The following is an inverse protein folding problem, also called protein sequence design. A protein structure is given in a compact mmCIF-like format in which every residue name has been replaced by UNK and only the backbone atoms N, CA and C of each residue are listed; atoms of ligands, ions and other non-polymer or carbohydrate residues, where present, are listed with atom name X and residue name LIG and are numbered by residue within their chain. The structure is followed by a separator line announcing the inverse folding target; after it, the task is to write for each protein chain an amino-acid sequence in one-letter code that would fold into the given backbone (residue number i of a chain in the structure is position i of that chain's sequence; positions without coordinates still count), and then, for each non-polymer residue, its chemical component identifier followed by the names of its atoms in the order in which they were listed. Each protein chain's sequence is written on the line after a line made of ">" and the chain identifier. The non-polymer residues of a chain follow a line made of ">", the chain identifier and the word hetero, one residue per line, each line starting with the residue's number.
data_IF_577371051726
#
_entry.id   IF_577371051726
#
_cell.length_a   1.000
_cell.length_b   1.000
_cell.length_c   1.000
_cell.angle_alpha   90.00
_cell.angle_beta   90.00
_cell.angle_gamma   90.00
#
_symmetry.space_group_name_H-M   'P 1'
#
loop_
_entity.id
_entity.type
_entity.pdbx_description
1 polymer ?
#
# COMPACT_ATOMS: atom_id res chain seq x y z
N UNK A 1 26.01 -32.06 -21.51
CA UNK A 1 24.65 -31.55 -22.02
C UNK A 1 24.12 -32.53 -22.50
N UNK A 2 22.63 -32.83 -22.26
CA UNK A 2 21.92 -33.87 -22.64
C UNK A 2 21.04 -33.00 -23.93
N UNK A 3 20.34 -34.26 -25.68
CA UNK A 3 20.14 -33.69 -26.30
C UNK A 3 18.44 -34.79 -26.40
N UNK A 4 17.21 -34.15 -26.29
CA UNK A 4 16.74 -34.70 -26.72
C UNK A 4 16.17 -34.95 -27.93
N UNK A 5 15.88 -36.06 -28.41
CA UNK A 5 15.43 -36.44 -29.57
C UNK A 5 14.08 -35.75 -29.71
N UNK A 6 13.90 -35.52 -31.12
CA UNK A 6 12.61 -34.44 -31.82
C UNK A 6 11.80 -35.59 -31.48
N UNK A 7 10.54 -35.11 -31.06
CA UNK A 7 9.02 -35.60 -30.69
C UNK A 7 7.86 -35.16 -31.80
N UNK A 8 7.15 -35.44 -32.47
CA UNK A 8 5.90 -34.98 -32.59
C UNK A 8 5.11 -34.29 -31.49
N UNK A 9 4.42 -33.20 -31.60
CA UNK A 9 3.46 -32.74 -31.05
C UNK A 9 2.19 -32.97 -31.16
N UNK A 10 1.74 -33.83 -32.19
CA UNK A 10 0.60 -33.97 -32.57
C UNK A 10 -0.44 -32.72 -33.60
N UNK A 11 0.15 -31.70 -33.32
CA UNK A 11 -0.81 -30.72 -34.24
C UNK A 11 0.06 -29.94 -35.28
N UNK A 12 0.83 -31.29 -35.81
CA UNK A 12 1.71 -30.88 -37.23
C UNK A 12 2.78 -30.49 -36.46
N UNK A 13 3.23 -29.62 -35.69
CA UNK A 13 4.80 -29.06 -34.92
C UNK A 13 5.70 -30.59 -34.28
N UNK A 14 6.94 -29.79 -33.71
CA UNK A 14 7.62 -30.71 -33.21
C UNK A 14 8.18 -30.11 -32.16
N UNK A 15 8.71 -30.97 -30.99
CA UNK A 15 9.29 -30.82 -29.93
C UNK A 15 10.41 -31.09 -29.95
N UNK A 16 11.56 -30.66 -29.74
CA UNK A 16 12.89 -30.92 -28.92
C UNK A 16 13.38 -29.83 -27.79
N UNK A 17 14.38 -30.59 -26.95
CA UNK A 17 15.02 -29.64 -26.14
C UNK A 17 16.23 -30.22 -25.46
N UNK A 18 17.32 -29.53 -25.39
CA UNK A 18 18.12 -29.90 -24.52
C UNK A 18 18.19 -29.06 -23.60
N UNK A 19 19.29 -29.95 -22.30
CA UNK A 19 19.76 -29.35 -20.95
C UNK A 19 20.85 -29.48 -21.18
N UNK A 20 22.02 -28.44 -19.85
CA UNK A 20 23.59 -28.77 -19.15
C UNK A 20 23.20 -28.23 -18.18
N UNK A 21 24.24 -28.84 -17.14
CA UNK A 21 24.30 -28.24 -15.33
C UNK A 21 25.25 -27.07 -15.70
N UNK A 22 25.01 -25.99 -15.15
CA UNK A 22 25.69 -24.86 -14.94
C UNK A 22 26.01 -24.61 -13.47
N UNK A 23 26.83 -24.47 -13.55
CA UNK A 23 27.32 -23.59 -11.73
C UNK A 23 26.06 -22.64 -11.35
N UNK A 24 25.68 -22.44 -10.35
CA UNK A 24 24.85 -21.17 -9.80
C UNK A 24 25.48 -20.09 -9.97
N UNK A 25 25.38 -18.98 -10.43
CA UNK A 25 25.52 -17.17 -11.40
C UNK A 25 26.13 -17.85 -12.61
N UNK A 26 27.22 -18.62 -12.94
CA UNK A 26 27.29 -18.86 -14.06
C UNK A 26 26.17 -18.70 -15.68
N UNK A 27 25.11 -18.95 -15.35
CA UNK A 27 23.80 -19.44 -15.78
C UNK A 27 24.13 -18.01 -17.29
N UNK A 28 24.31 -17.10 -17.02
CA UNK A 28 24.73 -15.66 -17.67
C UNK A 28 25.39 -15.93 -18.89
N UNK A 29 26.10 -16.98 -18.59
CA UNK A 29 27.69 -16.88 -19.54
C UNK A 29 26.91 -18.08 -20.64
N UNK A 30 25.66 -18.60 -20.71
CA UNK A 30 25.43 -20.04 -21.11
C UNK A 30 24.46 -19.25 -22.35
N UNK A 31 23.89 -19.76 -23.58
CA UNK A 31 23.29 -18.84 -24.34
C UNK A 31 22.74 -20.32 -25.14
N UNK A 32 21.46 -20.49 -25.33
CA UNK A 32 20.53 -21.56 -26.34
C UNK A 32 20.87 -21.00 -27.74
N UNK A 33 21.26 -21.38 -28.60
CA UNK A 33 20.99 -21.17 -30.08
C UNK A 33 20.11 -22.24 -30.89
N UNK A 34 18.80 -21.98 -31.03
CA UNK A 34 18.29 -22.62 -32.18
C UNK A 34 18.14 -22.28 -33.61
N UNK A 35 18.82 -23.33 -34.13
CA UNK A 35 18.58 -23.57 -35.65
C UNK A 35 17.51 -24.04 -36.13
N UNK A 36 16.44 -24.05 -37.39
CA UNK A 36 15.47 -24.27 -37.94
C UNK A 36 15.57 -23.95 -38.77
N UNK A 37 14.52 -24.92 -40.19
CA UNK A 37 14.21 -23.87 -41.47
C UNK A 37 13.28 -23.56 -41.45
N UNK A 38 12.21 -22.97 -40.41
CA UNK A 38 11.49 -21.95 -40.71
C UNK A 38 11.92 -20.85 -39.76
N UNK A 39 13.44 -20.56 -39.51
CA UNK A 39 13.40 -19.57 -39.23
C UNK A 39 14.45 -18.65 -40.11
N UNK A 40 14.13 -17.68 -40.50
CA UNK A 40 15.22 -16.85 -41.47
C UNK A 40 16.76 -16.66 -40.61
N UNK A 41 17.08 -16.63 -39.15
CA UNK A 41 18.27 -16.29 -38.71
C UNK A 41 18.24 -17.83 -37.46
N UNK A 42 19.24 -18.01 -36.69
CA UNK A 42 19.46 -18.66 -35.20
C UNK A 42 18.64 -17.56 -34.05
N UNK A 43 17.69 -18.14 -33.71
CA UNK A 43 17.23 -17.54 -32.53
C UNK A 43 17.88 -17.90 -31.18
N UNK A 44 18.42 -16.98 -30.51
CA UNK A 44 19.45 -16.40 -29.71
C UNK A 44 19.04 -16.08 -28.19
N UNK A 45 18.90 -17.63 -27.24
CA UNK A 45 17.94 -16.95 -26.15
C UNK A 45 18.98 -17.38 -24.93
N UNK A 46 19.10 -16.07 -24.11
CA UNK A 46 20.15 -16.25 -23.09
C UNK A 46 19.05 -16.63 -21.70
N UNK A 47 19.42 -17.12 -20.52
CA UNK A 47 18.91 -17.63 -19.26
C UNK A 47 18.34 -16.19 -18.83
N UNK A 48 17.17 -16.12 -18.26
CA UNK A 48 16.82 -15.03 -17.59
C UNK A 48 16.12 -15.57 -16.29
N UNK A 49 16.89 -14.56 -14.74
CA UNK A 49 16.74 -15.13 -13.36
C UNK A 49 15.46 -15.38 -13.53
N UNK A 50 15.20 -15.67 -12.02
CA UNK A 50 13.20 -15.52 -11.56
C UNK A 50 13.19 -14.28 -11.36
N UNK A 51 11.98 -13.56 -11.84
CA UNK A 51 11.81 -12.53 -10.87
C UNK A 51 11.89 -11.96 -9.48
N UNK A 52 12.72 -11.49 -8.66
CA UNK A 52 12.57 -11.13 -7.74
C UNK A 52 10.87 -10.78 -7.11
N UNK A 53 10.62 -11.61 -5.79
CA UNK A 53 9.05 -11.32 -5.56
C UNK A 53 9.23 -10.14 -4.28
N UNK A 54 10.74 -9.89 -4.06
CA UNK A 54 11.06 -8.89 -3.25
C UNK A 54 10.33 -7.40 -3.03
N UNK A 55 10.71 -7.13 -4.29
CA UNK A 55 9.58 -5.73 -4.47
C UNK A 55 7.92 -5.71 -4.08
N UNK A 56 7.30 -7.33 -4.97
CA UNK A 56 6.34 -7.71 -4.63
C UNK A 56 4.96 -7.31 -3.33
N UNK A 57 6.14 -7.82 -2.93
CA UNK A 57 6.31 -8.62 -1.38
C UNK A 57 6.06 -7.23 -0.55
N UNK A 58 6.95 -6.19 -0.73
CA UNK A 58 7.62 -4.99 -0.31
C UNK A 58 6.44 -3.75 -0.45
N UNK A 59 5.71 -3.90 -1.49
CA UNK A 59 4.68 -3.11 -2.09
C UNK A 59 3.52 -3.70 -1.11
N UNK A 60 2.85 -4.76 -1.22
CA UNK A 60 1.63 -5.61 -0.28
C UNK A 60 1.92 -5.19 1.07
N UNK A 61 3.03 -4.94 1.48
CA UNK A 61 3.54 -5.00 2.99
C UNK A 61 3.24 -3.09 3.47
N UNK A 62 3.66 -2.21 2.34
CA UNK A 62 3.20 -0.88 2.77
C UNK A 62 1.52 -0.61 2.50
N UNK A 63 1.13 -1.49 1.45
CA UNK A 63 -0.68 -1.25 1.09
C UNK A 63 -1.15 -1.27 2.50
N UNK A 64 -0.96 -2.42 3.32
CA UNK A 64 -1.76 -3.20 4.34
C UNK A 64 -1.29 -2.45 5.74
N UNK A 65 0.19 -1.63 5.54
CA UNK A 65 0.17 -0.87 6.41
C UNK A 65 -0.74 0.50 6.46
N UNK A 66 -0.75 1.10 5.16
CA UNK A 66 -1.45 2.19 5.28
C UNK A 66 -2.61 2.19 5.69
N UNK A 67 -4.07 1.03 5.38
CA UNK A 67 -5.10 0.53 5.43
C UNK A 67 -5.19 0.67 7.32
N UNK A 68 -3.65 -0.16 7.94
CA UNK A 68 -4.01 -0.09 9.20
C UNK A 68 -4.00 1.12 10.03
N UNK A 69 -2.97 1.98 9.24
CA UNK A 69 -3.04 3.54 10.03
C UNK A 69 -4.38 4.26 9.62
N UNK A 70 -4.75 4.48 8.66
CA UNK A 70 -5.59 5.14 7.85
C UNK A 70 -7.26 4.65 9.24
N UNK A 71 -7.69 3.24 9.10
CA UNK A 71 -8.65 2.54 9.74
C UNK A 71 -8.54 2.94 11.31
N UNK A 72 -7.21 3.29 11.85
CA UNK A 72 -7.07 3.33 13.09
C UNK A 72 -7.37 4.80 13.27
N UNK A 73 -6.89 5.67 12.63
CA UNK A 73 -7.16 7.37 12.56
C UNK A 73 -8.42 7.66 12.55
N UNK A 74 -9.28 6.67 11.67
CA UNK A 74 -10.39 7.25 12.00
C UNK A 74 -11.53 6.60 12.32
N UNK A 75 -11.09 5.51 13.46
CA UNK A 75 -11.58 5.16 14.86
C UNK A 75 -11.97 5.94 15.63
N UNK A 76 -10.41 6.26 15.81
CA UNK A 76 -9.96 7.38 16.42
C UNK A 76 -10.89 8.40 16.69
N UNK A 77 -10.62 9.42 15.82
CA UNK A 77 -11.69 10.64 15.03
C UNK A 77 -13.01 10.18 15.59
N UNK A 78 -13.31 9.15 14.72
CA UNK A 78 -14.99 8.86 14.87
C UNK A 78 -15.24 9.23 16.53
N UNK A 79 -14.74 8.00 17.58
CA UNK A 79 -14.37 8.44 18.87
C UNK A 79 -14.36 9.68 19.38
N UNK A 80 -13.67 10.16 19.24
CA UNK A 80 -13.52 11.83 19.29
C UNK A 80 -14.42 12.36 19.57
N UNK A 81 -15.23 12.45 17.91
CA UNK A 81 -16.40 12.99 17.76
C UNK A 81 -17.51 12.87 18.74
N UNK A 82 -17.80 11.38 18.73
CA UNK A 82 -19.14 11.25 19.69
C UNK A 82 -18.73 10.82 21.25
N UNK A 83 -17.48 11.45 21.66
CA UNK A 83 -17.47 11.53 23.18
C UNK A 83 -17.67 13.27 23.63
N UNK A 84 -17.53 14.15 22.59
CA UNK A 84 -18.04 15.66 22.42
C UNK A 84 -19.24 16.19 22.41
N UNK A 85 -20.16 15.56 22.64
CA UNK A 85 -21.88 15.69 22.74
C UNK A 85 -22.37 16.02 23.52
N UNK A 86 -21.48 15.35 25.33
CA UNK A 86 -22.09 15.23 26.30
C UNK A 86 -21.57 16.37 27.37
N UNK A 87 -21.81 17.80 27.56
CA UNK A 87 -21.16 18.88 28.18
C UNK A 87 -21.67 19.86 27.94
N UNK A 88 -22.87 20.06 28.10
CA UNK A 88 -23.62 21.67 28.34
C UNK A 88 -24.99 22.25 28.55
N UNK A 89 -25.56 21.23 29.64
CA UNK A 89 -26.79 21.43 30.41
C UNK A 89 -26.89 22.68 31.55
N UNK A 90 -26.19 23.76 31.07
CA UNK A 90 -26.42 24.80 32.31
C UNK A 90 -28.19 24.97 32.52
N UNK A 91 -28.67 25.05 33.52
CA UNK A 91 -30.42 25.57 33.81
C UNK A 91 -29.74 26.97 33.77
N UNK A 92 -30.61 27.67 33.40
CA UNK A 92 -30.96 28.98 33.55
C UNK A 92 -31.57 29.20 35.47
N UNK A 93 -30.44 29.38 36.22
CA UNK A 93 -31.41 29.84 37.21
C UNK A 93 -31.92 31.23 37.47
N UNK A 94 -33.49 30.67 37.63
CA UNK A 94 -34.55 31.38 37.99
C UNK A 94 -34.23 32.08 39.41
N UNK A 95 -33.73 33.49 39.66
CA UNK A 95 -33.53 33.97 40.50
C UNK A 95 -33.63 35.42 40.27
N UNK A 96 -34.52 36.56 40.03
CA UNK A 96 -34.91 38.14 40.31
C UNK A 96 -35.48 37.96 41.79
N UNK A 97 -34.95 38.39 42.66
CA UNK A 97 -34.81 39.98 43.54
C UNK A 97 -33.90 40.23 44.81
N UNK A 98 -32.92 41.66 44.62
CA UNK A 98 -33.13 42.76 45.82
C UNK A 98 -32.28 42.38 46.83
N UNK A 99 -31.16 42.96 46.48
CA UNK A 99 -30.68 44.10 48.19
C UNK A 99 -29.50 44.91 47.14
N UNK A 100 -29.89 46.17 46.84
CA UNK A 100 -30.07 47.66 48.05
C UNK A 100 -28.57 47.58 48.21
N UNK A 101 -27.58 48.50 47.71
CA UNK A 101 -26.91 49.19 48.02
C UNK A 101 -25.79 50.70 46.96
N UNK A 102 -27.02 51.90 47.12
CA UNK A 102 -26.71 53.02 46.20
C UNK A 102 -24.77 53.33 46.45
N UNK A 103 -24.42 53.96 45.96
CA UNK A 103 -24.12 55.25 46.10
C UNK A 103 -23.38 55.91 44.80
N UNK A 104 -24.67 56.85 44.02
CA UNK A 104 -24.46 58.13 42.76
C UNK A 104 -23.65 59.12 43.39
N UNK A 105 -22.44 59.50 42.40
CA UNK A 105 -21.47 60.44 42.54
C UNK A 105 -21.86 62.08 42.17
N UNK A 106 -22.27 62.77 43.08
CA UNK A 106 -22.38 64.37 42.54
C UNK A 106 -23.00 64.84 42.04
N UNK A 107 -23.78 66.01 42.61
CA UNK A 107 -24.24 66.60 42.30
C UNK A 107 -24.65 68.13 43.15
N UNK A 108 -24.03 69.47 43.15
CA UNK A 108 -23.92 70.50 44.21
C UNK A 108 -24.76 71.02 44.93
N UNK A 109 -24.57 71.60 45.69
CA UNK A 109 -25.00 73.01 45.91
C UNK A 109 -24.57 73.88 47.38
N UNK A 110 -23.89 74.57 47.57
CA UNK A 110 -24.08 75.83 48.95
C UNK A 110 -25.24 76.00 49.36
N UNK A 111 -24.69 76.43 50.20
CA UNK A 111 -24.96 77.56 51.40
C UNK A 111 -24.07 77.72 52.61
#
# INVERSE_FOLDING_TARGET
>A
MELVETRPAGDGTFQKWASLVVPSGEEQKYTCHVHHEGLPEPLTLRWEPPQSTVPIMAVIGVLLGVVIIGAVVYVVWKRRRNTGGKGGNYAPASGRDSDQSSDVSLQDCQA
#
